data_IF_025873407996
#
_entry.id   IF_025873407996
#
_cell.length_a   1.000
_cell.length_b   1.000
_cell.length_c   1.000
_cell.angle_alpha   90.00
_cell.angle_beta   90.00
_cell.angle_gamma   90.00
#
_symmetry.space_group_name_H-M   'P 1'
#
loop_
_entity.id
_entity.type
_entity.pdbx_description
1 polymer ?
#
# COMPACT_ATOMS: atom_id res chain seq x y z
N UNK A 1 -3.59 13.97 -3.19
CA UNK A 1 -2.43 13.16 -1.71
C UNK A 1 -2.20 11.01 -2.60
N UNK A 2 -0.75 11.37 -2.15
CA UNK A 2 -0.31 9.92 -2.73
C UNK A 2 -0.39 9.03 -1.19
N UNK A 3 -1.27 7.66 -1.54
CA UNK A 3 -1.59 7.11 -0.81
C UNK A 3 -0.58 5.54 -1.11
N UNK A 4 0.18 4.79 -0.28
CA UNK A 4 0.18 3.31 -0.17
C UNK A 4 0.01 3.04 0.52
N UNK A 5 -0.58 1.71 0.17
CA UNK A 5 -1.51 0.41 0.75
C UNK A 5 -0.66 -0.64 0.81
N UNK A 6 -0.09 -1.08 2.53
CA UNK A 6 0.47 -2.31 2.59
C UNK A 6 -0.27 -3.40 3.87
N UNK A 7 -0.39 -4.31 3.45
CA UNK A 7 -1.03 -5.17 4.33
C UNK A 7 -0.18 -6.96 4.06
N UNK A 8 -0.53 -7.66 5.14
CA UNK A 8 -0.38 -8.87 5.39
C UNK A 8 -0.46 -10.09 4.02
N UNK A 9 0.25 -10.92 3.62
CA UNK A 9 0.11 -11.41 2.87
C UNK A 9 -1.90 -12.63 2.84
N UNK A 10 -1.76 -12.74 3.77
CA UNK A 10 -3.60 -13.43 3.98
C UNK A 10 -4.16 -12.23 4.42
N UNK A 11 -4.01 -10.90 4.46
CA UNK A 11 -5.17 -10.24 4.46
C UNK A 11 -6.33 -9.53 3.54
N UNK A 12 -7.51 -10.31 4.11
CA UNK A 12 -8.90 -10.43 3.50
C UNK A 12 -9.94 -9.35 3.80
N UNK A 13 -9.84 -8.69 4.66
CA UNK A 13 -10.89 -7.42 5.21
C UNK A 13 -10.93 -6.39 3.46
N UNK A 14 -11.26 -7.20 2.75
CA UNK A 14 -11.07 -5.94 1.54
C UNK A 14 -12.37 -4.66 1.81
N UNK A 15 -13.44 -4.88 2.87
CA UNK A 15 -14.19 -3.69 3.21
C UNK A 15 -13.58 -2.73 3.84
N UNK A 16 -12.95 -3.25 5.08
CA UNK A 16 -11.76 -2.47 6.03
C UNK A 16 -10.83 -1.65 4.90
N UNK A 17 -10.62 -1.79 3.60
CA UNK A 17 -9.73 -0.81 2.84
C UNK A 17 -10.35 -0.44 2.10
N UNK A 18 -11.42 -0.28 1.75
CA UNK A 18 -12.15 0.65 0.69
C UNK A 18 -12.82 1.80 1.64
N UNK A 19 -12.94 1.41 3.17
CA UNK A 19 -13.67 2.32 4.13
C UNK A 19 -12.37 3.32 4.62
N UNK A 20 -11.54 2.69 4.69
CA UNK A 20 -10.57 3.76 5.12
C UNK A 20 -10.01 4.70 4.24
N UNK A 21 -10.03 4.51 3.02
CA UNK A 21 -9.48 5.01 1.92
C UNK A 21 -10.69 6.15 1.80
N UNK A 22 -12.33 5.98 1.54
CA UNK A 22 -13.10 6.29 1.59
C UNK A 22 -13.02 7.68 2.60
N UNK A 23 -12.66 7.40 4.12
CA UNK A 23 -12.82 7.99 5.40
C UNK A 23 -11.47 9.48 4.89
N UNK A 24 -10.21 9.20 4.30
CA UNK A 24 -9.33 9.83 3.86
C UNK A 24 -9.52 10.43 2.13
N UNK A 25 -9.86 10.03 1.33
CA UNK A 25 -10.65 10.76 0.39
C UNK A 25 -11.59 11.90 0.86
N UNK A 26 -12.39 11.74 2.01
CA UNK A 26 -13.30 12.45 1.95
C UNK A 26 -12.71 14.09 2.85
N UNK A 27 -11.58 13.71 3.42
CA UNK A 27 -10.92 14.55 4.52
C UNK A 27 -9.98 15.57 3.66
N UNK A 28 -9.48 14.67 2.36
CA UNK A 28 -8.30 14.90 1.80
C UNK A 28 -8.37 13.82 0.58
N UNK A 29 -8.33 14.59 -0.42
CA UNK A 29 -8.80 14.15 -2.00
C UNK A 29 -7.07 12.93 -2.32
N UNK A 30 -8.03 11.66 -2.48
CA UNK A 30 -6.49 10.85 -2.59
C UNK A 30 -6.47 10.86 -4.10
N UNK A 31 -5.29 11.51 -4.78
CA UNK A 31 -5.34 11.56 -6.40
C UNK A 31 -4.45 10.04 -7.08
N UNK A 32 -3.41 9.71 -6.21
CA UNK A 32 -3.07 8.23 -6.53
C UNK A 32 -2.77 7.38 -5.09
N UNK A 33 -3.57 5.84 -5.47
CA UNK A 33 -3.24 4.77 -4.91
C UNK A 33 -2.07 4.11 -5.26
N UNK A 34 -1.06 3.66 -4.47
CA UNK A 34 -0.37 2.74 -4.59
C UNK A 34 -0.17 1.41 -3.84
N UNK A 35 0.22 0.55 -4.37
CA UNK A 35 0.59 -0.61 -3.49
C UNK A 35 1.38 -2.06 -4.61
N UNK A 36 2.18 -2.81 -3.56
CA UNK A 36 2.86 -3.97 -4.26
C UNK A 36 2.12 -4.67 -4.87
N UNK A 37 1.05 -4.77 -5.54
CA UNK A 37 0.65 -5.87 -6.59
C UNK A 37 0.10 -7.14 -5.79
N UNK A 38 -0.71 -7.02 -4.69
CA UNK A 38 -0.88 -8.13 -3.47
C UNK A 38 -2.45 -8.59 -4.58
N UNK A 39 -2.55 -10.07 -4.52
CA UNK A 39 -3.22 -10.38 -5.46
C UNK A 39 -4.55 -10.27 -5.29
N UNK A 40 -4.96 -10.41 -3.47
CA UNK A 40 -6.70 -10.40 -3.86
C UNK A 40 -6.87 -9.06 -3.15
N UNK A 41 -6.13 -8.35 -2.91
CA UNK A 41 -6.33 -6.68 -2.53
C UNK A 41 -5.78 -5.72 -3.73
N UNK A 42 -5.07 -5.77 -4.70
CA UNK A 42 -4.68 -5.20 -5.67
C UNK A 42 -5.80 -4.89 -6.48
N UNK A 43 -6.71 -5.67 -6.64
CA UNK A 43 -7.90 -5.84 -7.64
C UNK A 43 -9.16 -4.72 -6.88
N UNK A 44 -9.02 -4.70 -5.74
CA UNK A 44 -9.90 -4.32 -4.79
C UNK A 44 -9.37 -3.05 -4.65
N UNK A 45 -8.03 -2.55 -4.16
CA UNK A 45 -7.38 -1.04 -4.32
C UNK A 45 -7.71 -0.48 -5.95
N UNK A 46 -7.82 -1.42 -6.77
CA UNK A 46 -7.61 -0.26 -8.20
C UNK A 46 -9.23 -0.34 -8.70
N UNK A 47 -10.27 -1.02 -8.31
CA UNK A 47 -11.91 -1.06 -8.51
C UNK A 47 -11.89 0.30 -7.94
N UNK A 48 -11.84 0.73 -6.52
CA UNK A 48 -11.61 1.78 -5.60
C UNK A 48 -11.24 2.81 -6.25
N UNK A 49 -10.05 3.17 -7.01
CA UNK A 49 -9.48 4.02 -7.36
C UNK A 49 -10.00 4.64 -8.39
N UNK A 50 -10.51 3.64 -9.69
CA UNK A 50 -11.36 4.07 -10.49
C UNK A 50 -12.60 4.58 -10.54
N UNK A 51 -13.21 4.07 -9.37
CA UNK A 51 -14.55 4.96 -9.34
C UNK A 51 -14.41 6.18 -8.38
N UNK A 52 -13.34 6.15 -7.77
CA UNK A 52 -12.79 7.82 -7.32
C UNK A 52 -12.03 8.57 -8.00
N UNK A 53 -11.63 8.28 -8.71
CA UNK A 53 -10.95 9.03 -10.05
C UNK A 53 -9.58 9.13 -9.71
N UNK A 54 -9.11 8.04 -9.13
CA UNK A 54 -7.60 8.32 -8.55
C UNK A 54 -6.75 7.52 -9.65
N UNK A 55 -5.22 8.11 -9.85
CA UNK A 55 -4.34 7.12 -10.47
C UNK A 55 -3.99 6.07 -9.87
N UNK A 56 -3.75 4.66 -9.97
CA UNK A 56 -3.06 3.53 -9.83
C UNK A 56 -1.14 3.47 -10.33
N UNK A 57 -0.67 3.23 -9.20
CA UNK A 57 0.83 2.65 -9.79
C UNK A 57 0.94 1.35 -8.61
N UNK A 58 1.17 0.33 -9.63
CA UNK A 58 1.64 -0.48 -8.87
C UNK A 58 3.42 -1.55 -9.16
N UNK A 59 3.86 -2.02 -8.06
CA UNK A 59 4.54 -2.35 -7.52
C UNK A 59 4.74 -4.02 -7.17
N UNK A 60 4.52 -4.65 -8.48
CA UNK A 60 4.44 -6.02 -8.59
C UNK A 60 6.28 -6.78 -8.00
N UNK A 61 6.27 -7.81 -7.24
CA UNK A 61 7.61 -8.26 -6.67
C UNK A 61 8.23 -8.30 -7.94
N UNK A 62 9.74 -8.46 -8.44
CA UNK A 62 9.84 -8.98 -9.58
C UNK A 62 11.14 -10.07 -8.83
N UNK A 63 10.59 -11.45 -8.59
CA UNK A 63 10.89 -12.47 -7.93
C UNK A 63 11.62 -13.64 -8.73
N UNK A 64 11.72 -13.13 -10.34
CA UNK A 64 12.62 -14.09 -11.29
C UNK A 64 14.03 -13.61 -11.09
N UNK A 65 14.28 -11.74 -10.81
CA UNK A 65 15.13 -11.77 -10.55
C UNK A 65 15.91 -11.45 -9.27
N UNK A 66 15.04 -11.20 -8.32
CA UNK A 66 15.54 -11.47 -6.56
C UNK A 66 15.15 -12.16 -5.67
N UNK A 67 14.30 -13.55 -6.37
CA UNK A 67 14.30 -14.91 -5.84
C UNK A 67 13.66 -14.17 -4.54
N UNK A 68 14.19 -14.68 -3.31
CA UNK A 68 13.27 -14.44 -1.63
C UNK A 68 13.62 -12.94 -1.28
N UNK A 69 14.27 -12.24 -2.06
CA UNK A 69 14.83 -10.82 -1.82
C UNK A 69 13.26 -10.06 -2.28
N UNK A 70 12.80 -10.57 -3.51
CA UNK A 70 11.90 -9.59 -4.57
C UNK A 70 10.80 -8.87 -3.58
N UNK A 71 10.43 -8.99 -2.39
CA UNK A 71 9.39 -8.22 -1.85
C UNK A 71 10.27 -7.16 -1.24
N UNK A 72 11.22 -7.45 -0.16
CA UNK A 72 11.82 -6.27 0.20
C UNK A 72 12.67 -5.62 -0.62
N UNK A 73 13.44 -5.86 -1.76
CA UNK A 73 13.57 -4.76 -2.77
C UNK A 73 12.07 -4.28 -3.55
N UNK A 74 11.47 -5.00 -3.87
CA UNK A 74 10.50 -4.00 -4.49
C UNK A 74 9.44 -2.98 -2.81
N UNK A 75 9.69 -3.60 -1.99
CA UNK A 75 8.99 -2.45 -0.44
C UNK A 75 10.26 -1.20 -1.02
N UNK A 76 10.96 -1.00 -0.77
CA UNK A 76 12.22 -0.43 -0.76
C UNK A 76 11.90 0.19 -2.38
N UNK A 77 12.10 -0.22 -3.04
CA UNK A 77 12.28 0.89 -4.42
C UNK A 77 10.69 1.51 -4.04
N UNK A 78 9.17 0.87 -4.12
CA UNK A 78 8.27 1.36 -4.09
C UNK A 78 8.22 2.50 -3.21
N UNK A 79 8.77 2.38 -1.68
CA UNK A 79 8.52 3.88 -1.54
C UNK A 79 9.25 5.13 -1.87
N UNK A 80 10.65 4.75 -2.66
CA UNK A 80 12.00 5.59 -2.79
C UNK A 80 11.15 6.31 -4.72
N UNK A 81 10.51 5.25 -5.32
CA UNK A 81 10.33 5.81 -5.99
C UNK A 81 8.63 6.71 -6.79
N UNK A 82 7.56 5.84 -5.60
CA UNK A 82 6.63 6.17 -5.68
C UNK A 82 6.26 7.73 -4.86
N UNK A 83 6.88 7.96 -4.09
CA UNK A 83 7.14 9.24 -3.05
C UNK A 83 5.29 9.36 -2.00
N UNK A 84 5.21 8.28 -1.94
CA UNK A 84 3.88 8.64 -0.85
C UNK A 84 4.11 9.63 0.42
N UNK A 85 2.71 10.36 0.51
CA UNK A 85 2.69 10.97 1.34
C UNK A 85 1.98 10.11 2.88
N UNK A 86 1.56 9.37 2.69
CA UNK A 86 0.68 8.65 3.07
C UNK A 86 1.33 7.25 3.37
N UNK A 87 1.35 6.48 4.15
CA UNK A 87 1.16 5.05 4.40
C UNK A 87 -0.17 4.72 5.11
N UNK A 88 -0.83 3.47 4.59
CA UNK A 88 -1.74 2.83 5.33
C UNK A 88 -1.81 1.85 5.67
N UNK A 89 -0.98 1.08 6.50
CA UNK A 89 -0.82 -0.36 6.90
C UNK A 89 -1.75 -0.73 7.26
N UNK A 90 -2.43 -2.02 6.91
CA UNK A 90 -3.42 -3.23 7.46
C UNK A 90 -3.02 -4.04 7.73
N UNK A 91 -3.19 -4.87 8.89
CA UNK A 91 -2.78 -6.12 9.65
C UNK A 91 -1.82 -6.69 9.34
N UNK A 92 -0.67 -7.45 9.43
CA UNK A 92 0.12 -7.91 8.68
C UNK A 92 1.61 -8.60 9.37
N UNK A 93 2.43 -9.76 9.18
CA UNK A 93 3.63 -9.89 9.51
C UNK A 93 4.78 -9.24 9.62
N UNK A 94 5.88 -9.71 9.33
CA UNK A 94 7.23 -9.09 9.73
C UNK A 94 7.42 -8.59 8.33
N UNK A 95 6.84 -9.23 7.44
CA UNK A 95 7.20 -7.85 6.17
C UNK A 95 6.41 -6.87 6.07
N UNK A 96 5.29 -6.53 6.62
CA UNK A 96 4.29 -5.27 6.70
C UNK A 96 4.89 -4.84 7.93
N UNK A 97 5.66 -5.05 8.52
CA UNK A 97 6.32 -4.16 9.79
C UNK A 97 7.59 -4.09 9.50
N UNK A 98 8.30 -4.51 8.77
CA UNK A 98 9.55 -3.95 8.24
C UNK A 98 9.20 -3.03 7.01
N UNK A 99 7.95 -2.91 6.30
CA UNK A 99 7.57 -1.87 5.27
C UNK A 99 7.00 -0.53 6.02
N UNK A 100 6.42 -0.75 7.24
CA UNK A 100 6.31 0.59 8.05
C UNK A 100 7.39 0.99 8.91
N UNK A 101 8.29 0.19 9.06
CA UNK A 101 9.89 0.83 9.92
C UNK A 101 10.71 1.92 8.35
N UNK A 102 10.55 1.33 7.32
CA UNK A 102 10.78 2.04 6.32
C UNK A 102 10.21 3.41 5.78
N UNK A 103 8.95 2.96 6.01
CA UNK A 103 8.23 4.15 5.37
C UNK A 103 8.41 5.59 6.84
N UNK A 104 8.42 4.85 8.30
CA UNK A 104 8.62 5.90 9.18
C UNK A 104 10.32 6.25 9.30
N UNK A 105 11.46 5.87 8.92
CA UNK A 105 12.72 6.19 8.26
C UNK A 105 12.94 6.97 7.11
N UNK A 106 11.91 7.14 6.36
CA UNK A 106 12.10 7.71 5.16
C UNK A 106 10.63 9.01 5.88
N UNK A 107 10.38 9.20 6.76
CA UNK A 107 9.78 10.58 7.02
C UNK A 107 8.32 10.10 6.28
N UNK A 108 7.86 9.12 5.73
CA UNK A 108 6.50 9.41 5.40
C UNK A 108 5.40 9.01 6.69
N UNK A 109 4.10 9.78 6.35
CA UNK A 109 3.18 9.44 7.45
C UNK A 109 2.48 7.87 7.57
N UNK A 110 2.99 7.45 8.55
CA UNK A 110 2.36 5.87 8.85
C UNK A 110 0.82 5.94 9.66
N UNK A 111 -0.01 5.37 9.12
CA UNK A 111 -1.77 5.30 9.98
C UNK A 111 -1.23 3.42 9.74
N UNK A 112 -1.26 3.00 10.87
CA UNK A 112 -1.62 1.34 11.32
C UNK A 112 -2.83 1.21 11.51
N UNK A 113 -3.78 0.07 10.58
CA UNK A 113 -4.95 0.26 10.85
C UNK A 113 -5.63 -0.56 11.56
N UNK A 114 -5.86 -0.59 13.27
CA UNK A 114 -6.24 -1.65 13.96
C UNK A 114 -7.71 -2.14 13.82
N UNK A 115 -8.04 -3.37 13.28
CA UNK A 115 -9.24 -4.00 13.27
C UNK A 115 -10.00 -4.41 14.59
#
# INVERSE_FOLDING_TARGET
MRVLICAGRFYADIHSVTRVLDLYHQSIAISVVIHGGHQSLGGVIEGWARENSAHVVRYPANWSLYGKYAEIRRNLFMLEDSQPELLLAFPGGEDTADCIKLARNAGIKVIEVEI
#
